data_IF_786304934155
#
_entry.id   IF_786304934155
#
_cell.length_a   1.000
_cell.length_b   1.000
_cell.length_c   1.000
_cell.angle_alpha   90.00
_cell.angle_beta   90.00
_cell.angle_gamma   90.00
#
_symmetry.space_group_name_H-M   'P 1'
#
loop_
_entity.id
_entity.type
_entity.pdbx_description
1 polymer ?
#
# COMPACT_ATOMS: atom_id res chain seq x y z
N UNK A 1 22.53 12.02 60.28
CA UNK A 1 21.51 11.52 59.84
C UNK A 1 21.00 12.34 58.40
N UNK A 2 21.96 11.80 56.93
CA UNK A 2 21.69 13.16 55.87
C UNK A 2 19.91 12.82 55.46
N UNK A 3 19.00 14.13 55.81
CA UNK A 3 18.00 13.69 54.61
C UNK A 3 17.37 13.19 53.52
N UNK A 4 16.58 12.39 53.60
CA UNK A 4 16.05 11.85 52.41
C UNK A 4 15.46 13.10 50.96
N UNK A 5 16.45 13.17 50.01
CA UNK A 5 15.50 13.63 49.25
C UNK A 5 14.14 13.36 48.18
N UNK A 6 13.32 14.15 48.64
CA UNK A 6 11.81 13.31 47.98
C UNK A 6 11.73 14.35 46.35
N UNK A 7 12.40 13.30 45.26
CA UNK A 7 12.18 13.61 44.67
C UNK A 7 10.46 13.65 43.78
N UNK A 8 10.18 14.45 43.62
CA UNK A 8 8.74 14.89 42.45
C UNK A 8 8.17 13.89 42.01
N UNK A 9 7.30 13.55 43.30
CA UNK A 9 6.55 12.87 42.89
C UNK A 9 5.39 13.87 41.18
N UNK A 10 5.23 13.09 40.14
CA UNK A 10 4.24 13.24 39.18
C UNK A 10 3.03 14.14 40.00
N UNK A 11 2.41 15.48 39.63
CA UNK A 11 1.56 15.72 39.74
C UNK A 11 0.10 14.64 39.13
N UNK A 12 -1.13 14.60 40.05
CA UNK A 12 -2.43 13.30 40.13
C UNK A 12 -2.92 14.12 38.84
N UNK A 13 -2.59 15.48 38.47
CA UNK A 13 -3.48 15.63 36.71
C UNK A 13 -2.60 14.76 36.02
N UNK A 14 -1.54 15.09 35.93
CA UNK A 14 -0.67 14.34 34.73
C UNK A 14 -1.15 12.94 34.60
N UNK A 15 -1.77 11.69 36.16
CA UNK A 15 -1.94 10.69 35.58
C UNK A 15 -3.36 10.68 35.22
N UNK A 16 -3.81 11.63 35.55
CA UNK A 16 -5.50 11.75 35.24
C UNK A 16 -5.35 11.79 33.32
N UNK A 17 -4.37 12.90 33.58
CA UNK A 17 -4.85 13.04 31.70
C UNK A 17 -3.68 11.69 30.54
N UNK A 18 -3.03 11.12 31.18
CA UNK A 18 -2.90 9.82 30.23
C UNK A 18 -3.63 8.92 30.41
N UNK A 19 -4.56 8.76 31.57
CA UNK A 19 -5.44 7.95 31.84
C UNK A 19 -6.73 8.32 30.83
N UNK A 20 -7.00 9.49 30.79
CA UNK A 20 -8.06 10.12 29.55
C UNK A 20 -7.51 9.82 28.05
N UNK A 21 -6.23 9.99 28.02
CA UNK A 21 -5.97 9.53 26.36
C UNK A 21 -5.93 7.94 26.05
N UNK A 22 -5.79 7.20 27.07
CA UNK A 22 -5.71 5.68 26.93
C UNK A 22 -6.98 5.28 26.50
N UNK A 23 -8.17 6.04 26.93
CA UNK A 23 -9.45 5.34 26.37
C UNK A 23 -10.38 5.76 24.76
N UNK A 24 -9.70 6.88 24.68
CA UNK A 24 -10.16 6.88 23.16
C UNK A 24 -10.28 5.65 22.74
N UNK A 25 -11.51 5.15 22.13
CA UNK A 25 -11.70 4.32 21.47
C UNK A 25 -11.01 4.60 19.67
N UNK A 26 -10.40 3.30 19.97
CA UNK A 26 -9.41 2.95 17.87
C UNK A 26 -10.41 2.88 17.81
N UNK A 27 -11.05 3.79 16.07
CA UNK A 27 -11.69 4.15 15.47
C UNK A 27 -11.24 2.96 14.44
N UNK A 28 -11.13 1.81 15.21
CA UNK A 28 -10.75 0.48 13.47
C UNK A 28 -11.89 0.94 12.32
N UNK A 29 -11.66 1.68 11.28
CA UNK A 29 -11.69 1.38 9.80
C UNK A 29 -12.32 0.40 9.84
N UNK A 30 -13.52 -0.48 9.55
CA UNK A 30 -13.76 -1.53 9.43
C UNK A 30 -14.15 -1.36 7.16
N UNK A 31 -12.93 -1.31 6.73
CA UNK A 31 -12.63 -1.64 5.14
C UNK A 31 -13.10 -2.65 4.88
N UNK A 32 -14.07 -2.94 3.63
CA UNK A 32 -14.85 -3.86 3.16
C UNK A 32 -14.67 -4.50 1.50
N UNK A 33 -15.27 -5.14 1.07
CA UNK A 33 -14.76 -6.10 -0.04
C UNK A 33 -15.16 -4.37 -1.41
N UNK A 34 -16.01 -3.95 -1.41
CA UNK A 34 -15.99 -2.39 -2.26
C UNK A 34 -15.21 -1.22 -1.48
N UNK A 35 -15.05 -0.68 -0.31
CA UNK A 35 -14.21 0.08 0.02
C UNK A 35 -12.84 -0.07 -0.24
N UNK A 36 -12.52 -1.29 0.32
CA UNK A 36 -11.07 -1.25 -0.55
C UNK A 36 -10.36 -1.49 -1.45
N UNK A 37 -11.92 -1.65 -2.61
CA UNK A 37 -11.85 -1.95 -4.01
C UNK A 37 -10.49 -0.98 -5.20
N UNK A 38 -10.09 -1.30 -5.89
CA UNK A 38 -8.61 -1.08 -6.50
C UNK A 38 -8.97 -1.22 -7.93
N UNK A 39 -9.20 -0.44 -8.95
CA UNK A 39 -9.28 -0.63 -10.26
C UNK A 39 -8.09 0.35 -10.90
N UNK A 40 -7.46 -0.43 -11.93
CA UNK A 40 -6.56 -0.16 -12.73
C UNK A 40 -6.51 -0.30 -14.28
N UNK A 41 -6.94 0.70 -14.99
CA UNK A 41 -6.96 0.57 -16.86
C UNK A 41 -5.89 0.91 -17.17
N UNK A 42 -4.39 -0.51 -17.67
CA UNK A 42 -3.46 0.05 -18.64
C UNK A 42 -3.67 -0.09 -19.74
N UNK A 43 -3.46 1.06 -20.55
CA UNK A 43 -3.51 1.49 -22.16
C UNK A 43 -2.13 1.30 -22.37
N UNK A 44 -1.60 0.03 -23.17
CA UNK A 44 -0.90 -0.06 -23.44
C UNK A 44 -0.46 -0.07 -24.71
N UNK A 45 0.05 1.25 -25.54
CA UNK A 45 0.65 0.78 -26.89
C UNK A 45 2.19 0.35 -27.18
N UNK A 46 2.36 -0.67 -27.70
CA UNK A 46 3.68 -1.12 -27.53
C UNK A 46 3.93 -1.39 -28.97
N UNK A 47 5.24 -1.38 -29.61
CA UNK A 47 5.82 -1.04 -30.71
C UNK A 47 6.91 -2.26 -30.82
N UNK A 48 7.49 -3.61 -31.53
CA UNK A 48 8.38 -4.62 -31.20
C UNK A 48 8.92 -4.48 -32.28
N UNK A 49 10.18 -3.96 -32.67
CA UNK A 49 10.96 -4.09 -33.69
C UNK A 49 12.37 -5.36 -34.07
N UNK A 50 12.66 -6.40 -34.51
CA UNK A 50 13.52 -7.13 -33.66
C UNK A 50 14.33 -7.33 -35.43
N UNK A 51 15.71 -7.24 -35.38
CA UNK A 51 16.37 -7.53 -36.45
C UNK A 51 17.12 -8.95 -35.93
N UNK A 52 16.85 -9.58 -37.05
CA UNK A 52 17.50 -11.30 -36.82
C UNK A 52 18.92 -11.29 -37.43
N UNK A 53 20.24 -11.41 -37.37
CA UNK A 53 21.22 -11.03 -37.67
C UNK A 53 22.00 -12.46 -38.04
N UNK A 54 21.82 -13.41 -37.45
CA UNK A 54 21.84 -14.87 -37.83
C UNK A 54 21.63 -15.67 -39.23
N UNK A 55 22.28 -15.81 -40.14
CA UNK A 55 21.58 -16.34 -41.59
C UNK A 55 21.38 -17.58 -41.47
N UNK A 56 21.66 -18.31 -40.57
CA UNK A 56 21.28 -19.48 -40.42
C UNK A 56 19.68 -19.79 -40.18
N UNK A 57 19.15 -19.01 -39.51
CA UNK A 57 17.81 -18.98 -39.26
C UNK A 57 16.68 -18.01 -40.29
N UNK A 58 16.03 -18.59 -41.04
CA UNK A 58 15.16 -18.46 -42.39
C UNK A 58 14.18 -16.73 -41.78
N UNK A 59 13.96 -16.50 -40.55
CA UNK A 59 13.23 -15.35 -40.13
C UNK A 59 14.76 -14.11 -39.78
N UNK A 60 14.37 -13.42 -41.01
CA UNK A 60 15.32 -12.19 -40.78
C UNK A 60 14.76 -10.82 -40.07
N UNK A 61 13.59 -10.68 -39.62
CA UNK A 61 12.71 -9.57 -39.20
C UNK A 61 11.59 -10.25 -38.43
N UNK A 62 11.33 -9.27 -36.96
CA UNK A 62 10.22 -9.52 -36.73
C UNK A 62 9.72 -8.36 -36.78
N UNK A 63 8.29 -7.41 -36.91
CA UNK A 63 8.15 -6.05 -36.22
C UNK A 63 6.25 -6.34 -35.88
N UNK A 64 6.36 -5.74 -34.90
CA UNK A 64 4.65 -5.56 -34.24
C UNK A 64 3.98 -4.57 -33.83
N UNK A 65 3.03 -3.81 -34.04
CA UNK A 65 2.65 -2.89 -33.30
C UNK A 65 1.33 -3.39 -32.56
N UNK A 66 1.28 -3.21 -31.65
CA UNK A 66 -0.44 -3.31 -30.75
C UNK A 66 -0.72 -2.65 -29.49
N UNK A 67 -1.88 -2.52 -29.54
CA UNK A 67 -3.08 -1.51 -28.65
C UNK A 67 -3.20 -2.75 -27.51
N UNK A 68 -3.04 -2.41 -26.57
CA UNK A 68 -3.84 -3.12 -25.72
C UNK A 68 -4.16 -2.52 -24.32
N UNK A 69 -5.79 -3.15 -23.74
CA UNK A 69 -5.93 -2.73 -22.90
C UNK A 69 -6.01 -3.78 -21.50
N UNK A 70 -5.30 -3.64 -20.61
CA UNK A 70 -5.51 -4.44 -19.59
C UNK A 70 -6.24 -3.77 -18.32
N UNK A 71 -7.34 -4.36 -17.90
CA UNK A 71 -7.91 -3.99 -16.22
C UNK A 71 -7.42 -5.28 -15.66
N UNK A 72 -7.02 -4.19 -14.24
CA UNK A 72 -6.34 -4.72 -13.48
C UNK A 72 -7.11 -4.29 -11.71
N UNK A 73 -8.22 -5.31 -11.63
CA UNK A 73 -9.61 -4.94 -10.60
C UNK A 73 -9.21 -6.22 -9.32
N UNK A 74 -9.29 -5.39 -8.32
CA UNK A 74 -8.89 -5.79 -7.43
C UNK A 74 -10.19 -5.87 -6.13
N UNK A 75 -10.93 -6.45 -5.74
CA UNK A 75 -11.54 -6.34 -4.05
C UNK A 75 -10.91 -6.02 -3.30
N UNK A 76 -11.63 -5.53 -2.01
CA UNK A 76 -11.32 -5.56 -0.72
C UNK A 76 -12.04 -7.11 -0.41
N UNK A 77 -11.46 -7.08 1.19
CA UNK A 77 -11.99 -8.17 1.47
C UNK A 77 -13.42 -8.36 2.30
N UNK A 78 -14.44 -8.62 2.44
CA UNK A 78 -15.25 -9.01 3.46
C UNK A 78 -14.98 -8.76 4.72
N UNK A 79 -15.64 -8.10 5.05
CA UNK A 79 -15.86 -7.82 6.57
C UNK A 79 -15.96 -9.32 7.64
N UNK A 80 -15.32 -9.24 8.48
CA UNK A 80 -15.17 -10.64 9.37
C UNK A 80 -13.96 -11.26 10.05
#
# INVERSE_FOLDING_TARGET
MKPLNTSKLPSPALLALVMAGATLPAMAEEHGFVEDAQANLNLRNFYINRNFTNPAYPQGKAEEWTQNFILDAKSGFTQG
#
